data_IF_832197395238
#
_entry.id   IF_832197395238
#
_cell.length_a   1.000
_cell.length_b   1.000
_cell.length_c   1.000
_cell.angle_alpha   90.00
_cell.angle_beta   90.00
_cell.angle_gamma   90.00
#
_symmetry.space_group_name_H-M   'P 1'
#
loop_
_entity.id
_entity.type
_entity.pdbx_description
1 polymer ?
#
# COMPACT_ATOMS: atom_id res chain seq x y z
N UNK A 1 -8.07 3.73 1.66
CA UNK A 1 -8.17 5.26 1.66
C UNK A 1 -6.51 5.81 0.93
N UNK A 2 -6.13 6.12 -0.34
CA UNK A 2 -5.11 6.24 -0.67
C UNK A 2 -4.84 7.69 -0.64
N UNK A 3 -3.81 8.05 0.18
CA UNK A 3 -3.16 9.81 0.65
C UNK A 3 -2.61 9.68 -0.48
N UNK A 4 -2.69 10.47 -1.81
CA UNK A 4 -1.51 10.60 -2.84
C UNK A 4 -0.43 11.83 -2.37
N UNK A 5 -0.69 12.57 -1.42
CA UNK A 5 0.41 13.23 -1.24
C UNK A 5 1.59 12.72 0.16
N UNK A 6 1.32 11.56 0.92
CA UNK A 6 2.07 11.33 1.74
C UNK A 6 2.69 9.85 1.59
N UNK A 7 2.67 9.23 0.29
CA UNK A 7 3.18 7.92 -0.27
C UNK A 7 2.88 7.03 0.89
N UNK A 8 1.71 6.57 1.10
CA UNK A 8 1.20 5.32 2.11
C UNK A 8 -0.20 5.42 1.87
N UNK A 9 -0.23 3.98 2.43
CA UNK A 9 -1.83 2.79 2.08
C UNK A 9 -1.98 2.69 4.03
N UNK A 10 -2.98 2.65 4.06
CA UNK A 10 -3.19 2.87 5.37
C UNK A 10 -4.50 1.66 5.40
N UNK A 11 -3.83 0.64 6.73
CA UNK A 11 -5.57 -0.24 7.03
C UNK A 11 -6.13 0.27 7.83
N UNK A 12 -7.36 0.26 8.01
CA UNK A 12 -8.47 0.08 8.67
C UNK A 12 -9.35 -1.26 8.84
N UNK A 13 -9.70 -1.55 10.23
CA UNK A 13 -10.64 -2.38 10.40
C UNK A 13 -11.40 -2.08 11.73
N UNK A 14 -12.65 -1.79 11.69
CA UNK A 14 -13.82 -1.52 12.66
C UNK A 14 -13.77 -0.04 12.91
N UNK A 15 -13.44 0.62 11.71
CA UNK A 15 -12.69 2.29 12.52
C UNK A 15 -11.64 2.28 12.62
N UNK A 16 -10.36 1.54 13.52
CA UNK A 16 -9.42 1.50 13.57
C UNK A 16 -8.47 1.54 12.59
N UNK A 17 -7.42 2.24 12.98
CA UNK A 17 -6.09 2.24 12.11
C UNK A 17 -5.57 0.84 12.66
N UNK A 18 -4.89 -0.17 11.60
CA UNK A 18 -4.27 -1.32 12.24
C UNK A 18 -3.06 -1.91 10.92
N UNK A 19 -2.52 -0.43 10.45
CA UNK A 19 -1.67 -0.47 10.01
C UNK A 19 -1.15 0.60 9.03
N UNK A 20 0.12 1.24 8.69
CA UNK A 20 1.01 2.66 7.69
C UNK A 20 1.58 1.65 6.75
N UNK A 21 2.01 1.32 5.44
CA UNK A 21 2.59 0.87 4.66
C UNK A 21 3.56 2.21 3.93
N UNK A 22 5.04 2.03 3.58
CA UNK A 22 5.21 3.21 2.58
C UNK A 22 5.83 4.58 3.44
N UNK A 23 6.82 4.59 2.63
CA UNK A 23 7.57 6.04 2.52
C UNK A 23 8.11 6.01 1.27
N UNK A 24 8.55 8.00 0.94
CA UNK A 24 8.82 7.86 -0.33
C UNK A 24 10.66 7.47 -0.25
N UNK A 25 10.24 6.61 -2.21
CA UNK A 25 11.52 5.84 -2.62
C UNK A 25 11.28 5.01 -3.43
N UNK A 26 12.12 4.48 -3.60
CA UNK A 26 12.44 3.13 -5.26
C UNK A 26 12.70 1.49 -4.45
N UNK A 27 12.62 1.72 -3.37
CA UNK A 27 12.74 0.76 -2.87
C UNK A 27 11.52 -0.44 -2.42
N UNK A 28 11.59 -2.14 -2.26
CA UNK A 28 10.91 -2.72 -2.26
C UNK A 28 10.14 -2.41 -0.73
N UNK A 29 8.51 -1.81 -1.30
CA UNK A 29 7.54 -1.46 -0.26
C UNK A 29 7.81 0.30 0.17
N UNK A 30 8.63 1.06 -0.65
CA UNK A 30 8.54 2.79 -0.58
C UNK A 30 8.27 2.46 -2.01
N UNK A 31 7.44 3.87 -2.32
CA UNK A 31 6.41 4.62 -3.36
C UNK A 31 6.75 6.23 -3.52
N UNK A 32 7.00 6.36 -4.97
CA UNK A 32 6.80 7.71 -5.46
C UNK A 32 5.68 7.76 -6.19
N UNK A 33 4.53 8.61 -5.89
CA UNK A 33 3.57 9.43 -6.25
C UNK A 33 2.31 7.87 -6.28
N UNK A 34 2.13 7.04 -5.39
CA UNK A 34 1.56 5.88 -6.15
C UNK A 34 -0.07 6.64 -6.05
N UNK A 35 -0.85 6.20 -7.19
CA UNK A 35 -2.35 6.36 -7.48
C UNK A 35 -3.24 5.98 -7.60
N UNK A 36 -2.86 4.32 -7.47
CA UNK A 36 -3.80 3.60 -7.70
C UNK A 36 -3.63 2.25 -6.30
N UNK A 37 -4.86 1.83 -6.06
CA UNK A 37 -4.85 0.57 -5.10
C UNK A 37 -5.69 -0.13 -5.91
N UNK A 38 -5.56 -1.41 -5.72
CA UNK A 38 -6.47 -2.70 -5.71
C UNK A 38 -6.20 -3.76 -5.10
N UNK A 39 -7.63 -4.56 -4.51
CA UNK A 39 -7.34 -5.74 -3.76
C UNK A 39 -7.89 -6.83 -4.59
N UNK A 40 -7.50 -8.30 -4.44
CA UNK A 40 -8.18 -9.32 -4.81
C UNK A 40 -8.90 -9.75 -4.19
N UNK A 41 -9.76 -11.09 -4.70
CA UNK A 41 -10.33 -12.04 -3.65
C UNK A 41 -9.38 -13.03 -2.87
N UNK A 42 -8.46 -12.80 -3.10
CA UNK A 42 -7.33 -13.70 -2.34
C UNK A 42 -6.85 -12.51 -1.02
N UNK A 43 -7.32 -11.51 -0.82
CA UNK A 43 -6.50 -9.88 0.26
C UNK A 43 -5.24 -9.69 -0.73
N UNK A 44 -4.61 -9.64 -1.85
CA UNK A 44 -3.70 -9.15 -2.12
C UNK A 44 -3.66 -7.84 -2.81
N UNK A 45 -2.60 -6.94 -2.24
CA UNK A 45 -2.97 -5.65 -2.32
C UNK A 45 -2.04 -5.16 -3.69
N UNK A 46 -2.57 -4.60 -4.79
CA UNK A 46 -1.44 -4.31 -5.77
C UNK A 46 -1.43 -2.40 -5.79
N UNK A 47 -0.48 -2.00 -5.57
CA UNK A 47 -0.46 -0.12 -5.72
C UNK A 47 0.62 0.11 -6.96
N UNK A 48 -0.20 1.04 -7.56
CA UNK A 48 0.70 1.65 -9.10
C UNK A 48 1.42 2.57 -8.59
N UNK A 49 2.30 2.18 -8.41
CA UNK A 49 3.84 3.10 -7.94
C UNK A 49 4.26 4.23 -9.27
N UNK A 50 3.56 4.66 -9.40
CA UNK A 50 2.99 5.71 -10.99
C UNK A 50 4.58 6.59 -11.39
N UNK A 51 5.08 6.96 -10.36
CA UNK A 51 6.79 7.61 -10.70
C UNK A 51 8.27 6.93 -10.66
N UNK A 52 7.86 5.18 -10.25
CA UNK A 52 8.60 4.47 -10.21
C UNK A 52 8.50 3.39 -11.23
N UNK A 53 6.99 3.64 -12.31
CA UNK A 53 6.80 2.75 -12.97
C UNK A 53 6.88 1.57 -13.20
N UNK A 54 6.20 0.80 -11.96
CA UNK A 54 5.68 -0.46 -11.29
C UNK A 54 4.60 -0.67 -10.80
N UNK A 55 3.74 -1.61 -10.96
CA UNK A 55 3.42 -2.02 -10.08
C UNK A 55 3.91 -2.96 -8.95
N UNK A 56 3.62 -2.96 -7.74
CA UNK A 56 3.97 -3.43 -6.43
C UNK A 56 2.65 -4.29 -5.80
N UNK A 57 3.18 -5.35 -5.72
CA UNK A 57 2.33 -6.43 -4.89
C UNK A 57 2.30 -6.93 -3.24
N UNK A 58 1.70 -7.18 -2.69
CA UNK A 58 1.70 -7.06 -1.05
C UNK A 58 0.79 -8.36 0.03
N UNK A 59 1.49 -8.83 0.06
CA UNK A 59 0.51 -10.19 0.59
C UNK A 59 0.46 -9.24 2.15
N UNK A 60 -1.07 -8.95 2.62
CA UNK A 60 -1.36 -8.62 4.05
C UNK A 60 -1.79 -9.25 4.54
N UNK A 61 -0.83 -10.15 4.94
CA UNK A 61 -1.09 -11.19 6.02
C UNK A 61 -1.30 -10.70 7.56
N UNK A 62 -2.68 -11.57 8.09
CA UNK A 62 -3.17 -11.72 9.68
C UNK A 62 -2.41 -11.93 10.54
N UNK A 63 -1.07 -10.99 10.65
CA UNK A 63 0.21 -11.94 11.30
C UNK A 63 1.11 -10.94 11.83
N UNK A 64 1.42 -9.71 12.28
CA UNK A 64 2.92 -9.67 13.15
C UNK A 64 2.18 -10.23 14.14
N UNK A 65 2.80 -11.18 14.82
CA UNK A 65 2.74 -11.86 16.42
C UNK A 65 4.54 -11.61 17.03
#
# INVERSE_FOLDING_TARGET
MTDSYNHRFARYSDGKLTGVWGRTGSGSGDFNRPIGIAIDSNGIVYVADTMNHRIQRFEISETAK
#
